data_IF_519576316704
#
_entry.id   IF_519576316704
#
_cell.length_a   1.000
_cell.length_b   1.000
_cell.length_c   1.000
_cell.angle_alpha   90.00
_cell.angle_beta   90.00
_cell.angle_gamma   90.00
#
_symmetry.space_group_name_H-M   'P 1'
#
loop_
_entity.id
_entity.type
_entity.pdbx_description
1 polymer ?
#
# COMPACT_ATOMS: atom_id res chain seq x y z
N UNK A 1 0.30 -1.14 -14.27
CA UNK A 1 2.00 -1.03 -14.66
C UNK A 1 2.68 -0.03 -14.31
N UNK A 2 3.75 0.00 -13.20
CA UNK A 2 4.57 1.14 -12.87
C UNK A 2 5.65 1.74 -13.75
N UNK A 3 5.66 2.25 -14.30
CA UNK A 3 6.60 3.60 -14.96
C UNK A 3 7.26 4.17 -14.25
N UNK A 4 8.52 3.83 -14.46
CA UNK A 4 9.64 4.47 -13.89
C UNK A 4 9.69 5.41 -14.92
N UNK A 5 9.60 6.74 -14.98
CA UNK A 5 10.25 7.42 -15.69
C UNK A 5 11.32 8.11 -15.80
N UNK A 6 12.71 6.88 -16.45
CA UNK A 6 13.48 7.64 -16.57
C UNK A 6 14.50 7.91 -17.68
N UNK A 7 12.83 8.57 -18.17
CA UNK A 7 13.27 9.40 -19.81
C UNK A 7 12.51 10.67 -20.26
N UNK A 8 12.88 11.61 -19.43
CA UNK A 8 12.88 13.11 -20.11
C UNK A 8 13.72 13.68 -19.46
N UNK A 9 14.67 13.43 -19.60
CA UNK A 9 15.99 14.31 -19.40
C UNK A 9 16.64 15.14 -21.60
N UNK A 10 16.15 15.79 -21.54
CA UNK A 10 16.74 16.50 -22.56
C UNK A 10 17.95 17.10 -21.81
N UNK A 11 19.31 16.48 -21.99
CA UNK A 11 20.73 16.94 -21.48
C UNK A 11 20.92 17.81 -22.44
N UNK A 12 20.87 19.47 -21.44
CA UNK A 12 22.13 20.11 -22.64
C UNK A 12 22.91 20.43 -21.44
N UNK A 13 24.24 19.79 -21.44
CA UNK A 13 26.05 20.32 -21.13
C UNK A 13 25.41 21.03 -19.97
N UNK A 14 26.29 20.09 -18.15
CA UNK A 14 27.03 20.55 -17.25
C UNK A 14 28.01 21.92 -17.69
N UNK A 15 27.50 23.16 -17.41
CA UNK A 15 28.82 23.96 -17.62
C UNK A 15 28.89 25.02 -16.02
N UNK A 16 29.82 24.65 -15.58
CA UNK A 16 30.62 24.95 -14.16
C UNK A 16 30.67 26.90 -14.02
N UNK A 17 29.69 27.60 -14.39
CA UNK A 17 30.02 29.26 -14.51
C UNK A 17 28.69 28.95 -14.80
N UNK A 18 27.63 30.06 -13.43
CA UNK A 18 26.43 30.66 -13.57
C UNK A 18 25.37 30.86 -14.48
N UNK A 19 24.67 29.27 -14.81
CA UNK A 19 23.66 29.31 -15.68
C UNK A 19 23.02 28.03 -14.95
N UNK A 20 22.23 28.03 -13.73
CA UNK A 20 21.17 27.45 -13.09
C UNK A 20 20.07 26.94 -14.20
N UNK A 21 20.41 25.74 -15.13
CA UNK A 21 20.10 25.35 -16.23
C UNK A 21 18.51 24.62 -14.98
N UNK A 22 17.40 25.46 -15.07
CA UNK A 22 16.11 24.34 -14.72
C UNK A 22 15.70 23.65 -15.49
N UNK A 23 15.49 22.33 -14.56
CA UNK A 23 14.76 21.40 -14.68
C UNK A 23 13.44 20.84 -15.11
N UNK A 24 12.69 20.63 -15.77
CA UNK A 24 11.77 20.74 -16.07
C UNK A 24 10.80 19.20 -15.78
N UNK A 25 9.57 19.10 -15.66
CA UNK A 25 8.95 17.91 -15.17
C UNK A 25 8.14 18.18 -15.71
N UNK A 26 6.92 17.31 -17.32
CA UNK A 26 6.31 17.80 -17.80
C UNK A 26 5.68 16.21 -18.03
N UNK A 27 4.32 15.76 -17.68
CA UNK A 27 3.98 14.72 -18.12
C UNK A 27 2.29 14.76 -18.20
N UNK A 28 1.61 16.20 -18.76
CA UNK A 28 0.44 16.55 -19.12
C UNK A 28 0.01 15.78 -20.08
N UNK A 29 -1.51 15.64 -19.80
CA UNK A 29 -2.03 14.74 -20.75
C UNK A 29 -2.23 13.38 -20.69
N UNK A 30 -1.37 12.76 -19.73
CA UNK A 30 -1.19 11.32 -19.57
C UNK A 30 -2.77 10.50 -18.76
N UNK A 31 -2.33 8.80 -18.98
CA UNK A 31 -3.07 8.14 -18.35
C UNK A 31 -2.55 7.50 -16.95
N UNK A 32 -1.35 8.28 -15.82
CA UNK A 32 -0.62 7.20 -15.14
C UNK A 32 -1.42 7.48 -14.28
N UNK A 33 -1.53 6.30 -13.13
CA UNK A 33 -1.94 6.20 -11.87
C UNK A 33 -1.08 6.11 -10.50
N UNK A 34 0.38 6.42 -10.95
CA UNK A 34 1.17 6.69 -10.03
C UNK A 34 2.66 6.96 -11.05
N UNK A 35 3.15 7.61 -10.46
CA UNK A 35 4.52 8.54 -10.75
C UNK A 35 5.74 8.60 -9.65
N UNK A 36 6.95 7.44 -9.79
CA UNK A 36 7.99 7.94 -9.11
C UNK A 36 8.93 9.19 -9.26
N UNK A 37 9.22 10.40 -8.33
CA UNK A 37 9.88 11.30 -9.36
C UNK A 37 10.91 11.61 -7.77
N UNK A 38 10.81 10.58 -6.92
CA UNK A 38 11.82 10.95 -6.26
C UNK A 38 13.89 10.78 -6.13
N UNK A 39 14.08 12.02 -6.67
CA UNK A 39 15.88 11.89 -7.94
C UNK A 39 16.58 12.49 -7.06
N UNK A 40 16.39 12.55 -5.93
CA UNK A 40 17.44 14.11 -4.94
C UNK A 40 17.49 15.46 -5.66
N UNK A 41 16.76 15.68 -6.84
CA UNK A 41 16.47 17.21 -7.24
C UNK A 41 15.43 17.49 -7.72
N UNK A 42 14.67 17.58 -6.58
CA UNK A 42 12.91 18.05 -6.72
C UNK A 42 13.03 19.63 -6.73
N UNK A 43 14.21 20.23 -5.86
CA UNK A 43 14.70 21.02 -5.73
C UNK A 43 15.48 22.34 -6.64
N UNK A 44 15.50 21.40 -7.90
CA UNK A 44 16.66 21.82 -8.73
C UNK A 44 15.21 22.02 -10.19
N UNK A 45 14.28 21.49 -9.83
CA UNK A 45 12.99 21.76 -10.99
C UNK A 45 11.93 23.38 -10.82
N UNK A 46 12.36 23.67 -11.78
CA UNK A 46 12.02 25.14 -12.15
C UNK A 46 10.43 25.01 -12.48
N UNK A 47 10.33 24.04 -13.18
CA UNK A 47 8.77 24.09 -13.91
C UNK A 47 8.21 22.18 -14.12
N UNK A 48 7.25 22.74 -13.44
CA UNK A 48 6.52 21.19 -13.16
C UNK A 48 4.96 21.31 -14.05
N UNK A 49 4.77 20.27 -14.46
CA UNK A 49 2.99 20.58 -15.04
C UNK A 49 3.42 18.64 -14.74
N UNK A 50 2.09 18.06 -14.33
CA UNK A 50 1.06 16.62 -14.16
C UNK A 50 0.17 16.91 -14.38
N UNK A 51 -0.48 18.12 -14.78
CA UNK A 51 -2.25 18.43 -15.26
C UNK A 51 -2.71 17.40 -16.30
N UNK A 52 -4.20 16.90 -16.30
CA UNK A 52 -4.91 16.53 -17.18
C UNK A 52 -4.32 14.73 -17.19
N UNK A 53 -3.99 14.89 -16.24
CA UNK A 53 -3.44 12.86 -15.74
C UNK A 53 -4.65 12.62 -14.06
N UNK A 54 -6.31 12.80 -14.90
CA UNK A 54 -7.20 12.07 -14.16
C UNK A 54 -7.24 10.60 -13.38
N UNK A 55 -6.01 10.03 -14.05
CA UNK A 55 -6.06 8.46 -12.57
C UNK A 55 -4.80 8.82 -11.78
N UNK A 56 -4.32 10.22 -11.89
CA UNK A 56 -2.69 9.88 -11.04
C UNK A 56 -3.16 10.09 -9.83
N UNK A 57 -2.89 9.56 -8.66
CA UNK A 57 -3.27 9.85 -7.53
C UNK A 57 -2.30 10.21 -6.39
N UNK A 58 -1.02 9.67 -6.93
CA UNK A 58 -0.10 9.97 -6.32
C UNK A 58 1.25 9.99 -6.79
N UNK A 59 1.75 11.10 -6.29
CA UNK A 59 3.27 11.09 -6.81
C UNK A 59 4.76 10.90 -6.19
N UNK A 60 5.31 9.87 -6.19
CA UNK A 60 6.42 9.68 -4.75
C UNK A 60 7.80 11.11 -5.36
N UNK A 61 8.28 11.45 -3.88
CA UNK A 61 8.83 12.60 -4.09
C UNK A 61 9.41 12.56 -3.19
N UNK A 62 11.26 13.92 -3.30
CA UNK A 62 12.07 13.96 -2.19
C UNK A 62 11.50 14.69 -1.08
N UNK A 63 10.63 15.39 -0.80
CA UNK A 63 9.96 16.37 -0.04
C UNK A 63 8.45 16.51 -0.75
N UNK A 64 7.81 15.90 0.00
CA UNK A 64 6.59 16.07 0.14
C UNK A 64 6.17 18.04 0.01
N UNK A 65 6.33 18.46 1.30
CA UNK A 65 6.28 19.96 1.57
C UNK A 65 6.68 20.54 0.98
N UNK A 66 7.69 20.65 -0.04
CA UNK A 66 8.67 21.65 -0.63
C UNK A 66 7.56 21.45 -2.19
N UNK A 67 7.33 20.09 -2.61
CA UNK A 67 6.34 19.61 -3.97
C UNK A 67 5.11 20.04 -3.74
N UNK A 68 4.44 20.52 -2.48
CA UNK A 68 2.59 20.83 -2.25
C UNK A 68 2.57 22.33 -2.38
N UNK A 69 3.84 22.93 -2.08
CA UNK A 69 4.15 24.25 -2.29
C UNK A 69 4.71 25.20 -3.38
N UNK A 70 5.66 24.15 -3.94
CA UNK A 70 6.38 24.53 -5.47
C UNK A 70 5.36 24.48 -6.93
N UNK A 71 4.76 23.09 -6.96
CA UNK A 71 4.62 22.29 -8.01
C UNK A 71 3.04 22.03 -8.07
N UNK A 72 2.18 23.31 -8.36
CA UNK A 72 0.65 23.56 -8.03
C UNK A 72 0.02 23.13 -9.66
N UNK A 73 0.77 22.97 -10.57
CA UNK A 73 0.31 22.73 -12.13
C UNK A 73 0.06 20.96 -11.59
N UNK A 74 -1.18 20.34 -10.84
CA UNK A 74 -1.46 19.59 -11.13
C UNK A 74 -3.31 19.01 -10.80
N UNK A 75 -3.54 17.95 -11.21
CA UNK A 75 -4.97 17.54 -10.86
C UNK A 75 -5.03 17.93 -9.63
N UNK A 76 -6.30 17.88 -8.94
CA UNK A 76 -6.62 18.26 -7.43
C UNK A 76 -6.85 16.44 -6.91
N UNK A 77 -6.96 15.41 -7.65
CA UNK A 77 -6.64 14.89 -7.07
C UNK A 77 -5.28 14.16 -6.98
N UNK A 78 -4.67 14.73 -6.94
CA UNK A 78 -2.77 13.57 -7.28
C UNK A 78 -2.40 15.03 -5.99
N UNK A 79 -1.93 14.03 -5.35
CA UNK A 79 -1.03 14.09 -3.84
C UNK A 79 0.18 13.58 -4.29
N UNK A 80 1.35 14.39 -3.00
CA UNK A 80 2.49 14.31 -3.23
C UNK A 80 3.23 13.15 -1.95
N UNK A 81 3.89 12.41 -2.02
CA UNK A 81 4.67 11.85 -0.38
C UNK A 81 5.89 10.90 -0.60
N UNK A 82 6.11 10.27 0.15
CA UNK A 82 7.64 10.16 -0.07
C UNK A 82 7.28 8.37 -0.32
N UNK A 83 5.97 7.97 0.09
CA UNK A 83 5.58 6.93 -0.14
C UNK A 83 4.64 6.68 -0.71
N UNK A 84 4.12 6.68 -2.25
CA UNK A 84 2.44 6.17 -2.60
C UNK A 84 1.85 5.39 -2.18
N UNK A 85 2.73 3.98 -1.25
CA UNK A 85 2.12 2.99 -1.31
C UNK A 85 1.45 2.95 0.27
N UNK A 86 2.48 3.76 1.08
CA UNK A 86 1.98 3.99 2.72
C UNK A 86 0.12 4.30 2.84
N UNK A 87 -0.30 5.08 1.91
CA UNK A 87 -1.50 5.28 1.64
C UNK A 87 -2.90 4.81 1.55
N UNK A 88 -1.99 3.25 1.21
CA UNK A 88 -2.69 2.67 0.99
C UNK A 88 -3.92 2.06 2.20
N UNK A 89 -4.35 2.58 2.91
CA UNK A 89 -5.14 2.29 4.07
C UNK A 89 -6.72 1.85 3.68
N UNK A 90 -7.02 1.03 3.47
CA UNK A 90 -8.23 -0.01 3.56
C UNK A 90 -9.10 0.06 2.58
N UNK A 91 -9.04 -0.34 1.05
CA UNK A 91 -10.01 -0.43 0.06
C UNK A 91 -9.29 -1.79 -1.06
N UNK A 92 -8.16 -2.51 -0.80
CA UNK A 92 -7.84 -3.76 -2.14
C UNK A 92 -6.75 -4.16 -0.87
N UNK A 93 -6.66 -5.03 -0.32
CA UNK A 93 -6.22 -6.50 0.00
C UNK A 93 -7.27 -7.13 -0.36
N UNK A 94 -7.43 -6.99 -1.80
CA UNK A 94 -8.42 -7.99 -2.56
C UNK A 94 -8.55 -9.32 -2.46
N UNK A 95 -9.68 -9.91 -1.40
CA UNK A 95 -10.30 -11.21 -0.52
C UNK A 95 -8.52 -12.48 -0.48
N UNK A 96 -7.95 -12.24 -0.39
CA UNK A 96 -6.67 -13.36 -0.18
C UNK A 96 -6.84 -14.37 1.22
N UNK A 97 -7.49 -13.57 1.76
CA UNK A 97 -7.81 -14.29 3.09
C UNK A 97 -9.03 -13.65 4.02
N UNK A 98 -10.24 -14.73 4.09
CA UNK A 98 -11.16 -14.77 4.68
C UNK A 98 -11.19 -15.57 5.67
N UNK A 99 -11.90 -15.55 6.79
CA UNK A 99 -12.79 -16.38 7.88
C UNK A 99 -13.99 -16.22 7.53
N UNK A 100 -14.91 -17.34 7.66
CA UNK A 100 -16.23 -17.43 7.76
C UNK A 100 -17.13 -18.77 8.27
N UNK A 101 -17.40 -18.97 8.91
CA UNK A 101 -19.19 -17.42 9.20
C UNK A 101 -18.04 -16.82 10.15
N UNK A 102 -18.45 -15.62 10.81
CA UNK A 102 -18.09 -14.40 11.65
C UNK A 102 -19.76 -13.82 11.88
N UNK A 103 -20.34 -13.78 12.82
CA UNK A 103 -19.87 -14.77 14.15
C UNK A 103 -20.02 -16.36 13.38
N UNK A 104 -18.57 -17.47 14.73
CA UNK A 104 -18.59 -18.80 14.65
C UNK A 104 -19.54 -19.23 15.81
N UNK A 105 -20.08 -20.54 15.23
CA UNK A 105 -20.55 -21.27 16.19
C UNK A 105 -19.98 -22.48 16.41
N UNK A 106 -19.70 -23.36 15.37
CA UNK A 106 -18.94 -24.58 15.79
C UNK A 106 -17.75 -24.24 15.29
N UNK A 107 -17.42 -24.46 13.72
CA UNK A 107 -16.08 -24.17 13.04
C UNK A 107 -16.29 -23.18 11.94
N UNK A 108 -14.93 -22.57 11.89
CA UNK A 108 -14.71 -21.17 10.29
C UNK A 108 -13.69 -22.33 9.21
N UNK A 109 -13.84 -21.69 8.45
CA UNK A 109 -13.41 -21.74 7.40
C UNK A 109 -12.50 -20.86 7.15
N UNK A 110 -10.92 -20.72 6.36
CA UNK A 110 -9.92 -19.98 5.74
C UNK A 110 -10.11 -19.99 4.36
N UNK A 111 -10.36 -18.87 3.89
CA UNK A 111 -10.41 -19.14 2.18
C UNK A 111 -8.92 -18.42 2.39
N UNK A 112 -7.62 -19.17 1.42
CA UNK A 112 -6.72 -18.46 1.17
C UNK A 112 -6.31 -19.52 0.15
N UNK A 113 -5.60 -18.52 -0.74
CA UNK A 113 -4.99 -19.55 -1.91
C UNK A 113 -3.28 -19.42 -1.06
N UNK A 114 -2.85 -19.36 -0.39
CA UNK A 114 -1.53 -19.17 -0.08
C UNK A 114 -1.45 -20.70 0.74
N UNK A 115 -0.58 -21.28 0.98
CA UNK A 115 0.01 -22.47 1.81
C UNK A 115 -0.02 -22.01 3.22
N UNK A 116 -1.04 -22.64 4.28
CA UNK A 116 -0.82 -22.66 5.54
C UNK A 116 -0.06 -23.29 6.35
N UNK A 117 1.01 -23.35 6.79
CA UNK A 117 1.47 -23.25 7.61
C UNK A 117 1.23 -23.79 9.14
N UNK A 118 0.68 -22.46 9.71
CA UNK A 118 0.10 -23.01 11.22
C UNK A 118 -1.67 -21.54 11.05
N UNK A 119 -2.57 -22.35 11.79
CA UNK A 119 -2.93 -21.49 12.40
C UNK A 119 -3.30 -21.94 14.08
N UNK A 120 -3.14 -20.32 14.76
CA UNK A 120 -2.73 -19.86 16.16
C UNK A 120 -4.17 -19.39 16.50
N UNK A 121 -4.96 -19.87 17.83
CA UNK A 121 -6.09 -19.52 18.09
C UNK A 121 -5.54 -18.96 19.51
N UNK A 122 -5.63 -17.45 19.99
CA UNK A 122 -6.11 -17.12 21.21
C UNK A 122 -6.79 -16.71 21.79
N UNK A 123 -6.97 -16.78 23.55
CA UNK A 123 -7.90 -15.59 23.99
C UNK A 123 -7.56 -14.31 24.18
N UNK A 124 -8.64 -13.29 24.61
CA UNK A 124 -8.86 -12.02 24.70
C UNK A 124 -7.44 -11.72 25.62
N UNK A 125 -6.87 -12.25 26.68
CA UNK A 125 -5.84 -12.24 27.21
C UNK A 125 -4.53 -12.40 26.64
N UNK A 126 -4.46 -12.78 25.55
CA UNK A 126 -3.38 -13.38 24.76
C UNK A 126 -2.58 -14.44 24.61
N UNK A 127 -3.82 -15.58 25.64
CA UNK A 127 -3.20 -16.90 25.78
C UNK A 127 -3.59 -17.83 24.44
N UNK A 128 -2.37 -18.89 24.34
CA UNK A 128 -2.45 -19.54 22.97
C UNK A 128 -3.48 -20.94 23.53
N UNK A 129 -4.97 -21.02 22.36
CA UNK A 129 -5.93 -21.77 23.35
C UNK A 129 -5.51 -23.02 22.38
N UNK A 130 -5.46 -23.23 21.00
CA UNK A 130 -5.37 -23.98 20.17
C UNK A 130 -4.49 -23.28 18.78
N UNK A 131 -3.88 -25.01 18.54
CA UNK A 131 -3.49 -24.69 16.76
C UNK A 131 -3.85 -25.58 15.76
N UNK A 132 -3.96 -25.39 14.81
CA UNK A 132 -3.97 -25.92 13.66
C UNK A 132 -3.54 -25.97 12.16
N UNK A 133 -3.34 -27.22 11.55
CA UNK A 133 -2.56 -26.97 9.39
C UNK A 133 -3.77 -26.49 8.94
N UNK A 134 -5.18 -27.15 9.22
CA UNK A 134 -5.95 -27.20 8.50
C UNK A 134 -6.86 -26.04 7.98
N UNK A 135 -7.27 -25.57 7.01
CA UNK A 135 -8.42 -24.63 6.25
C UNK A 135 -9.55 -24.83 7.32
N UNK A 136 -10.11 -25.79 7.61
CA UNK A 136 -11.49 -26.18 8.70
C UNK A 136 -10.79 -26.19 10.00
N UNK A 137 -11.26 -25.29 10.75
CA UNK A 137 -11.21 -25.32 12.54
C UNK A 137 -12.27 -25.32 13.66
N UNK A 138 -12.12 -26.52 14.19
CA UNK A 138 -13.54 -26.25 14.80
C UNK A 138 -13.41 -25.86 16.31
N UNK A 139 -14.13 -24.86 16.49
CA UNK A 139 -13.92 -24.79 17.62
C UNK A 139 -15.41 -24.50 18.90
N UNK A 140 -15.87 -25.65 19.01
CA UNK A 140 -17.29 -25.90 18.95
C UNK A 140 -17.32 -25.83 21.10
N UNK A 141 -16.38 -26.15 21.53
CA UNK A 141 -15.76 -26.72 22.74
C UNK A 141 -15.32 -24.97 23.09
N UNK A 142 -15.09 -24.16 22.19
CA UNK A 142 -14.66 -22.70 23.02
C UNK A 142 -15.91 -21.94 23.85
N UNK A 143 -15.93 -21.52 24.98
CA UNK A 143 -16.99 -20.80 25.66
C UNK A 143 -17.06 -19.41 24.47
N UNK A 144 -18.26 -18.56 24.44
CA UNK A 144 -18.81 -17.27 23.52
C UNK A 144 -17.74 -16.49 23.78
N UNK A 145 -17.40 -15.78 23.18
CA UNK A 145 -16.29 -14.30 23.41
C UNK A 145 -15.75 -14.38 21.93
N UNK A 146 -15.22 -13.00 22.43
CA UNK A 146 -13.54 -13.06 21.10
C UNK A 146 -12.86 -13.77 21.85
N UNK A 147 -12.09 -13.76 20.01
CA UNK A 147 -10.50 -14.63 19.65
C UNK A 147 -9.98 -13.84 19.30
N UNK A 148 -8.59 -14.24 18.95
CA UNK A 148 -7.73 -13.32 18.01
C UNK A 148 -7.02 -14.74 17.31
N UNK A 149 -7.58 -14.86 16.27
CA UNK A 149 -6.72 -15.95 14.86
C UNK A 149 -5.82 -15.19 14.18
N UNK A 150 -4.69 -16.09 14.28
CA UNK A 150 -3.20 -15.73 13.87
C UNK A 150 -2.84 -16.87 12.49
N UNK A 151 -2.81 -16.10 11.59
CA UNK A 151 -2.70 -17.25 10.29
C UNK A 151 -1.18 -17.43 9.75
N UNK A 152 -0.32 -18.22 9.65
CA UNK A 152 0.99 -18.15 8.96
C UNK A 152 0.83 -18.95 8.08
N UNK A 153 1.24 -18.14 6.85
CA UNK A 153 1.71 -18.90 5.50
C UNK A 153 3.05 -18.82 5.11
N UNK A 154 2.95 -19.51 4.02
CA UNK A 154 4.68 -19.49 3.43
C UNK A 154 4.86 -17.96 3.07
N UNK A 155 4.22 -16.68 2.85
CA UNK A 155 4.27 -15.62 2.37
C UNK A 155 4.31 -14.51 3.54
N UNK A 156 3.46 -14.65 4.33
CA UNK A 156 2.92 -13.79 5.22
C UNK A 156 2.00 -14.47 6.37
N UNK A 157 2.06 -13.66 7.60
CA UNK A 157 1.40 -13.59 8.77
C UNK A 157 0.19 -12.53 9.05
N UNK A 158 -0.79 -13.43 9.14
CA UNK A 158 -2.32 -12.34 9.19
C UNK A 158 -3.06 -12.37 10.74
N UNK A 159 -3.78 -11.83 11.15
CA UNK A 159 -3.95 -12.02 12.48
C UNK A 159 -5.16 -11.38 12.02
N UNK A 160 -6.28 -11.99 12.84
CA UNK A 160 -7.88 -11.71 12.58
C UNK A 160 -8.72 -11.90 13.82
N UNK A 161 -9.46 -10.91 13.97
CA UNK A 161 -10.29 -11.11 15.11
C UNK A 161 -11.44 -11.81 14.91
N UNK A 162 -12.39 -13.06 15.58
CA UNK A 162 -13.26 -13.50 15.66
C UNK A 162 -14.58 -13.45 16.90
N UNK A 163 -15.66 -13.58 16.52
CA UNK A 163 -16.78 -13.67 17.81
C UNK A 163 -17.03 -14.93 17.60
N UNK A 164 -17.48 -16.19 19.12
CA UNK A 164 -17.62 -17.28 19.13
C UNK A 164 -19.14 -17.18 20.00
N UNK A 165 -20.51 -17.64 19.33
CA UNK A 165 -21.92 -17.34 19.91
C UNK A 165 -21.84 -18.80 19.94
#
# INVERSE_FOLDING_TARGET
MTFELKSYFRSQTYNRSKNLNLLFFDIDGNNFNRVNFKNGYNSLIGTFDSTNNFNLKCIEVDNPEYSTINWTDRDGQTTFSTDCDYLSTNDAKKNIFQIYPNPVKEKFIINTSNKIEIVEIYSQTGQLLKTSKSKEVNISNFPKGNYVVKIKTDKETITQKIIKE
#
